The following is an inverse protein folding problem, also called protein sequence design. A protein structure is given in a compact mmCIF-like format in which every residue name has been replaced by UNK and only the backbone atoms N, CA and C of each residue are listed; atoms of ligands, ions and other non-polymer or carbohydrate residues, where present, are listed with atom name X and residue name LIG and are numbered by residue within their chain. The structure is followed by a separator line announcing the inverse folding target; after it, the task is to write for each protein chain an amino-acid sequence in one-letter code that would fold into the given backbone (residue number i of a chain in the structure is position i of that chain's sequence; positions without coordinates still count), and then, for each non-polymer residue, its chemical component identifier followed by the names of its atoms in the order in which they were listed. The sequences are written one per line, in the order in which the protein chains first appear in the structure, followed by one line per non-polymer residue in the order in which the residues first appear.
data_IF_880610681208
#
_entry.id   IF_880610681208
#
_cell.length_a   1.000
_cell.length_b   1.000
_cell.length_c   1.000
_cell.angle_alpha   90.00
_cell.angle_beta   90.00
_cell.angle_gamma   90.00
#
_symmetry.space_group_name_H-M   'P 1'
#
loop_
_entity.id
_entity.type
_entity.pdbx_description
1 polymer ?
#
# COMPACT_ATOMS: atom_id res chain seq x y z
N UNK A 1 79.82 -15.07 -46.45
CA UNK A 1 79.56 -14.18 -44.86
C UNK A 1 78.98 -14.99 -43.77
N UNK A 2 80.25 -14.69 -42.54
CA UNK A 2 79.86 -15.12 -41.34
C UNK A 2 78.98 -14.65 -40.18
N UNK A 3 78.27 -14.58 -40.12
CA UNK A 3 77.33 -14.13 -39.08
C UNK A 3 78.16 -14.67 -37.58
N UNK A 4 78.25 -13.46 -37.04
CA UNK A 4 78.78 -13.50 -35.67
C UNK A 4 77.47 -14.26 -34.72
N UNK A 5 77.81 -14.70 -33.97
CA UNK A 5 76.70 -15.44 -32.57
C UNK A 5 76.40 -14.30 -31.72
N UNK A 6 75.00 -13.81 -31.56
CA UNK A 6 74.32 -12.93 -30.46
C UNK A 6 74.73 -13.24 -29.37
N UNK A 7 75.63 -13.06 -28.33
CA UNK A 7 75.24 -13.02 -27.10
C UNK A 7 74.06 -13.00 -26.52
N UNK A 8 73.35 -13.55 -25.75
CA UNK A 8 71.88 -13.38 -24.99
C UNK A 8 72.63 -12.84 -23.33
N UNK A 9 72.29 -11.61 -23.40
CA UNK A 9 72.31 -11.08 -22.56
C UNK A 9 71.59 -11.45 -21.40
N UNK A 10 72.39 -11.69 -20.35
CA UNK A 10 71.17 -12.58 -18.91
C UNK A 10 70.83 -11.22 -18.24
N UNK A 11 69.53 -11.40 -17.59
CA UNK A 11 69.15 -10.39 -16.46
C UNK A 11 69.79 -9.87 -15.32
N UNK A 12 70.05 -8.96 -14.74
CA UNK A 12 71.15 -8.93 -13.79
C UNK A 12 70.25 -9.18 -12.35
N UNK A 13 70.50 -9.57 -11.21
CA UNK A 13 69.74 -9.58 -9.98
C UNK A 13 68.91 -8.54 -9.62
N UNK A 14 69.70 -7.62 -9.45
CA UNK A 14 69.19 -5.60 -9.06
C UNK A 14 68.04 -5.93 -10.02
N UNK A 15 68.13 -5.83 -11.21
CA UNK A 15 67.06 -5.94 -12.19
C UNK A 15 66.10 -6.78 -12.26
N UNK A 16 66.00 -7.91 -11.95
CA UNK A 16 65.14 -9.23 -11.30
C UNK A 16 64.59 -8.49 -9.83
N UNK A 17 65.18 -8.22 -9.39
CA UNK A 17 64.43 -7.54 -7.41
C UNK A 17 63.74 -5.98 -7.78
N UNK A 18 64.28 -5.45 -8.74
CA UNK A 18 63.44 -4.49 -8.96
C UNK A 18 62.32 -4.59 -9.73
N UNK A 19 62.33 -5.20 -10.84
CA UNK A 19 61.11 -5.74 -11.47
C UNK A 19 60.18 -6.45 -10.30
N UNK A 20 60.05 -6.90 -9.82
CA UNK A 20 59.43 -7.93 -8.56
C UNK A 20 58.53 -7.25 -7.93
N UNK A 21 59.42 -5.76 -7.56
CA UNK A 21 59.12 -4.72 -6.39
C UNK A 21 58.03 -3.69 -7.26
N UNK A 22 58.44 -3.42 -8.43
CA UNK A 22 57.53 -2.59 -9.17
C UNK A 22 56.19 -3.44 -9.37
N UNK A 23 56.16 -4.59 -9.60
CA UNK A 23 55.02 -5.26 -9.92
C UNK A 23 54.31 -5.69 -8.61
N UNK A 24 54.81 -5.95 -7.62
CA UNK A 24 54.13 -5.87 -6.22
C UNK A 24 53.51 -4.34 -5.88
N UNK A 25 54.21 -3.54 -6.14
CA UNK A 25 53.22 -2.23 -6.01
C UNK A 25 51.70 -2.18 -6.82
N UNK A 26 52.42 -2.22 -8.13
CA UNK A 26 51.03 -2.04 -9.27
C UNK A 26 50.46 -3.06 -9.20
N UNK A 27 50.43 -4.25 -8.44
CA UNK A 27 49.36 -5.03 -8.51
C UNK A 27 48.78 -4.70 -6.91
N UNK A 28 49.66 -4.93 -6.05
CA UNK A 28 48.25 -4.13 -4.70
C UNK A 28 47.61 -3.26 -4.91
N UNK A 29 47.89 -1.62 -5.95
CA UNK A 29 46.95 -0.50 -6.16
C UNK A 29 46.42 -0.92 -7.23
N UNK A 30 46.11 -1.80 -7.57
CA UNK A 30 45.30 -1.67 -9.38
C UNK A 30 44.42 -2.39 -8.81
N UNK A 31 44.85 -3.73 -7.85
CA UNK A 31 43.86 -4.75 -6.77
C UNK A 31 42.98 -3.79 -5.92
N UNK A 32 43.35 -2.57 -5.54
CA UNK A 32 43.05 -1.56 -4.30
C UNK A 32 41.32 -1.21 -4.82
N UNK A 33 41.85 -0.57 -6.46
CA UNK A 33 41.16 0.54 -7.31
C UNK A 33 39.93 -0.40 -7.76
N UNK A 34 40.42 -1.28 -8.00
CA UNK A 34 39.85 -2.68 -8.70
C UNK A 34 38.51 -2.75 -7.33
N UNK A 35 38.84 -3.42 -5.94
CA UNK A 35 38.05 -3.25 -5.02
C UNK A 35 37.28 -2.18 -4.60
N UNK A 36 38.01 -1.03 -4.73
CA UNK A 36 36.53 0.31 -4.35
C UNK A 36 35.74 0.49 -5.34
N UNK A 37 36.07 0.74 -7.01
CA UNK A 37 35.33 0.35 -8.02
C UNK A 37 34.17 -0.76 -7.81
N UNK A 38 34.41 -1.86 -7.80
CA UNK A 38 33.41 -2.79 -7.46
C UNK A 38 32.64 -2.89 -6.61
N UNK A 39 33.07 -2.50 -5.29
CA UNK A 39 32.21 -1.86 -3.97
C UNK A 39 31.18 -0.77 -4.13
N UNK A 40 31.97 0.55 -5.03
CA UNK A 40 31.07 1.68 -5.43
C UNK A 40 30.05 1.59 -5.78
N UNK A 41 29.91 0.57 -7.20
CA UNK A 41 29.26 -0.08 -7.69
C UNK A 41 28.24 -0.93 -7.41
N UNK A 42 28.15 -1.79 -6.37
CA UNK A 42 26.97 -2.93 -6.13
C UNK A 42 26.38 -1.57 -4.90
N UNK A 43 27.13 -0.77 -3.77
CA UNK A 43 26.30 0.43 -3.01
C UNK A 43 25.68 1.42 -3.50
N UNK A 44 25.98 1.72 -4.61
CA UNK A 44 24.85 2.26 -5.96
C UNK A 44 23.90 1.54 -6.43
N UNK A 45 24.07 0.13 -6.99
CA UNK A 45 23.02 -0.22 -7.44
C UNK A 45 22.21 -0.85 -5.80
N UNK A 46 22.31 -1.19 -5.04
CA UNK A 46 21.52 -1.44 -3.57
C UNK A 46 21.19 -0.42 -3.43
N UNK A 47 21.51 0.51 -3.24
CA UNK A 47 20.59 2.16 -3.12
C UNK A 47 19.65 2.16 -4.25
N UNK A 48 19.58 2.07 -5.11
CA UNK A 48 19.02 2.81 -6.70
C UNK A 48 17.89 1.06 -6.15
N UNK A 49 18.01 -0.03 -5.97
CA UNK A 49 16.82 -0.89 -5.75
C UNK A 49 16.36 -0.43 -4.29
N UNK A 50 16.64 -0.09 -3.28
CA UNK A 50 16.10 0.48 -2.61
C UNK A 50 14.92 1.17 -2.37
N UNK A 51 15.34 2.41 -2.87
CA UNK A 51 15.05 3.93 -3.30
C UNK A 51 13.65 3.62 -4.51
N UNK A 52 13.96 2.17 -5.43
CA UNK A 52 12.89 1.68 -6.42
C UNK A 52 12.17 1.32 -5.79
N UNK A 53 12.03 -0.06 -4.86
CA UNK A 53 11.02 -0.81 -3.96
C UNK A 53 10.44 0.48 -3.06
N UNK A 54 11.25 1.56 -2.29
CA UNK A 54 9.87 2.15 -1.62
C UNK A 54 9.55 3.31 -1.92
N UNK A 55 9.44 3.62 -3.11
CA UNK A 55 9.35 4.40 -4.49
C UNK A 55 7.31 3.55 -4.84
N UNK A 56 8.03 2.72 -5.10
CA UNK A 56 6.75 1.22 -5.81
C UNK A 56 5.94 1.00 -4.63
N UNK A 57 5.91 1.12 -3.32
CA UNK A 57 5.39 0.98 -2.04
C UNK A 57 4.26 2.33 -1.93
N UNK A 58 4.95 3.47 -1.77
CA UNK A 58 4.96 4.20 -1.15
C UNK A 58 3.97 5.03 -2.20
N UNK A 59 4.10 5.21 -3.73
CA UNK A 59 2.98 5.71 -4.85
C UNK A 59 1.99 4.57 -4.94
N UNK A 60 2.05 3.19 -4.43
CA UNK A 60 1.01 2.46 -4.87
C UNK A 60 -0.02 2.38 -3.85
N UNK A 61 0.52 2.43 -2.27
CA UNK A 61 -0.15 2.94 -1.40
C UNK A 61 -0.96 4.28 -1.08
N UNK A 62 -0.30 5.50 -1.32
CA UNK A 62 -1.00 7.00 -1.85
C UNK A 62 -2.33 7.01 -2.74
N UNK A 63 -2.16 6.09 -3.81
CA UNK A 63 -3.12 5.59 -5.15
C UNK A 63 -4.15 5.45 -4.07
N UNK A 64 -4.06 3.74 -3.49
CA UNK A 64 -5.49 2.89 -3.11
C UNK A 64 -6.21 3.76 -1.78
N UNK A 65 -5.19 4.45 -1.03
CA UNK A 65 -5.54 5.07 0.12
C UNK A 65 -5.98 6.36 0.17
N UNK A 66 -6.07 7.33 -1.41
CA UNK A 66 -7.15 8.58 -1.50
C UNK A 66 -7.90 7.82 -1.87
N UNK A 67 -8.36 6.80 -2.60
CA UNK A 67 -9.66 6.47 -3.03
C UNK A 67 -10.61 5.25 -1.37
N UNK A 68 -9.73 5.59 -0.45
CA UNK A 68 -10.72 4.98 0.71
C UNK A 68 -12.01 5.72 1.10
N UNK A 69 -12.68 4.86 1.44
CA UNK A 69 -13.85 5.50 1.99
C UNK A 69 -13.52 6.40 3.57
N UNK A 70 -14.53 7.34 3.42
CA UNK A 70 -14.33 8.53 4.06
C UNK A 70 -14.53 7.95 5.74
N UNK A 71 -13.76 7.82 6.78
CA UNK A 71 -13.32 7.20 8.17
C UNK A 71 -13.70 5.96 8.22
N UNK A 72 -13.21 5.27 6.83
CA UNK A 72 -12.71 4.14 6.92
C UNK A 72 -10.71 3.96 7.26
N UNK A 73 -10.47 5.13 7.25
CA UNK A 73 -8.83 4.51 7.72
C UNK A 73 -8.47 4.55 9.15
N UNK A 74 -7.94 3.53 9.03
CA UNK A 74 -7.29 2.90 10.69
C UNK A 74 -6.05 2.04 10.84
N UNK A 75 -5.29 2.39 12.14
CA UNK A 75 -4.51 1.45 12.25
C UNK A 75 -4.85 0.15 12.96
N UNK A 76 -4.33 -1.31 12.27
CA UNK A 76 -4.33 -2.54 13.52
C UNK A 76 -3.40 -3.63 13.66
N UNK A 77 -3.63 -4.16 14.14
CA UNK A 77 -2.32 -4.80 14.82
C UNK A 77 -1.74 -4.75 16.18
N UNK A 78 -0.85 -5.26 16.87
CA UNK A 78 0.53 -4.72 17.13
C UNK A 78 1.20 -3.40 17.06
N UNK A 79 1.44 -2.35 17.91
CA UNK A 79 2.28 -0.91 17.30
C UNK A 79 1.81 -0.53 16.08
N UNK A 80 0.59 -0.70 15.64
CA UNK A 80 -0.16 -0.13 14.40
C UNK A 80 1.08 -0.45 13.69
N UNK A 81 1.09 -1.94 13.30
CA UNK A 81 1.82 -2.46 12.17
C UNK A 81 1.09 -2.52 10.76
N UNK A 82 -0.55 -2.51 10.76
CA UNK A 82 -0.92 -2.11 9.77
C UNK A 82 -1.62 -1.25 9.28
N UNK A 83 -2.21 -0.54 8.54
CA UNK A 83 -2.88 1.02 7.83
C UNK A 83 -3.94 -0.16 6.98
N UNK A 84 -5.16 -0.06 7.70
CA UNK A 84 -6.64 -0.86 6.96
C UNK A 84 -7.37 0.49 6.76
N UNK A 85 -8.32 0.21 5.40
CA UNK A 85 -8.85 1.08 4.90
C UNK A 85 -9.73 0.33 3.68
N UNK A 86 -11.10 1.06 3.66
CA UNK A 86 -11.81 0.16 2.37
C UNK A 86 -12.02 0.96 1.51
N UNK A 87 -11.86 0.55 0.27
CA UNK A 87 -11.25 0.90 -1.26
C UNK A 87 -13.40 1.38 -1.27
N UNK A 88 -13.62 2.78 -1.95
CA UNK A 88 -14.58 2.65 -2.97
C UNK A 88 -14.83 2.07 -4.12
N UNK A 89 -15.73 1.33 -4.54
CA UNK A 89 -15.45 0.99 -5.88
C UNK A 89 -16.32 2.11 -6.74
N UNK A 90 -17.30 2.63 -6.64
CA UNK A 90 -18.02 3.71 -7.14
C UNK A 90 -19.14 4.37 -6.38
N UNK A 91 -18.85 5.79 -6.15
CA UNK A 91 -19.77 7.04 -5.87
C UNK A 91 -21.21 6.81 -6.65
N UNK A 92 -22.04 7.35 -5.76
CA UNK A 92 -23.97 7.48 -7.18
C UNK A 92 -24.02 8.52 -5.76
N UNK A 93 -25.41 9.66 -6.68
CA UNK A 93 -25.92 10.33 -5.76
C UNK A 93 -27.51 9.79 -6.21
N UNK A 94 -28.06 9.04 -4.56
CA UNK A 94 -29.67 8.65 -4.53
C UNK A 94 -30.80 9.98 -4.94
N UNK A 95 -31.80 9.62 -5.05
CA UNK A 95 -32.49 10.43 -5.45
C UNK A 95 -33.77 10.29 -3.97
N UNK A 96 -33.46 9.36 -3.76
CA UNK A 96 -34.38 8.90 -2.72
C UNK A 96 -33.51 7.91 -1.50
N UNK A 97 -33.86 7.80 -0.24
CA UNK A 97 -33.38 6.52 0.24
C UNK A 97 -34.52 6.23 1.54
N UNK A 98 -34.66 5.73 1.97
CA UNK A 98 -35.99 5.01 3.27
C UNK A 98 -35.43 5.61 4.52
N UNK A 99 -35.36 6.96 5.46
CA UNK A 99 -34.94 7.18 6.54
C UNK A 99 -36.37 7.42 7.32
N UNK A 100 -35.88 7.09 8.39
CA UNK A 100 -37.06 7.52 9.79
C UNK A 100 -37.63 9.25 9.71
N UNK A 101 -38.91 9.36 9.20
CA UNK A 101 -40.02 8.74 9.65
C UNK A 101 -40.37 7.75 8.39
N UNK A 102 -39.89 7.78 7.13
CA UNK A 102 -40.30 7.18 6.47
C UNK A 102 -40.52 5.20 6.30
N UNK A 103 -41.35 4.54 5.58
CA UNK A 103 -41.33 3.32 5.97
C UNK A 103 -40.18 2.72 5.20
N UNK A 104 -39.81 1.22 6.37
CA UNK A 104 -38.41 0.90 4.97
C UNK A 104 -38.70 0.49 4.03
N UNK A 105 -37.80 0.40 3.01
CA UNK A 105 -38.13 -0.20 1.54
C UNK A 105 -36.89 -1.52 1.12
N UNK A 106 -36.83 -1.88 0.08
CA UNK A 106 -35.69 -2.44 -0.39
C UNK A 106 -35.27 -2.25 -1.43
N UNK A 107 -35.70 -1.11 -1.77
CA UNK A 107 -34.93 -0.36 -3.28
C UNK A 107 -34.56 1.04 -2.50
N UNK A 108 -33.53 1.89 -3.49
CA UNK A 108 -32.95 2.72 -3.36
C UNK A 108 -32.54 2.89 -5.00
N UNK A 109 -33.15 4.19 -5.36
CA UNK A 109 -33.07 5.35 -6.83
C UNK A 109 -31.64 5.37 -6.77
N UNK A 110 -30.58 5.80 -7.46
CA UNK A 110 -29.77 6.49 -7.80
C UNK A 110 -29.71 6.86 -8.90
N UNK A 111 -28.75 7.88 -9.10
CA UNK A 111 -28.64 8.68 -10.66
C UNK A 111 -27.84 7.60 -11.34
N UNK A 112 -27.67 7.02 -12.51
CA UNK A 112 -27.95 6.10 -13.63
C UNK A 112 -25.95 6.12 -13.47
N UNK A 113 -25.72 4.48 -12.87
CA UNK A 113 -24.28 4.08 -13.31
C UNK A 113 -23.51 3.92 -14.47
N UNK A 114 -22.42 4.28 -15.09
CA UNK A 114 -22.23 4.58 -16.61
C UNK A 114 -21.72 3.06 -16.73
N UNK A 115 -20.97 2.93 -15.86
CA UNK A 115 -19.90 1.17 -15.39
C UNK A 115 -20.77 0.75 -14.68
N UNK A 116 -20.67 -0.92 -15.19
CA UNK A 116 -20.67 -2.16 -13.92
C UNK A 116 -19.24 -1.95 -12.58
N UNK A 117 -20.52 -2.14 -11.81
CA UNK A 117 -19.72 -2.75 -10.37
C UNK A 117 -18.55 -3.63 -10.34
N UNK A 118 -16.93 -3.70 -9.73
CA UNK A 118 -16.72 -4.75 -9.33
C UNK A 118 -17.38 -6.28 -8.52
N UNK A 119 -17.15 -7.27 -8.86
CA UNK A 119 -17.84 -7.93 -8.71
C UNK A 119 -17.17 -8.66 -7.37
N UNK A 120 -16.12 -7.95 -6.46
CA UNK A 120 -15.88 -8.15 -5.13
C UNK A 120 -16.69 -6.62 -4.37
N UNK A 121 -17.63 -6.18 -4.98
CA UNK A 121 -18.14 -5.00 -4.59
C UNK A 121 -19.66 -5.42 -4.14
N UNK A 122 -19.74 -5.41 -2.93
CA UNK A 122 -21.44 -6.14 -2.39
C UNK A 122 -21.99 -5.22 -1.26
N UNK A 123 -21.26 -4.04 -0.95
CA UNK A 123 -22.29 -2.96 -0.01
C UNK A 123 -21.92 -1.86 0.02
N UNK A 124 -23.03 -1.35 0.22
CA UNK A 124 -23.29 0.32 -0.09
C UNK A 124 -22.68 0.84 1.61
N UNK A 125 -22.49 1.88 1.74
CA UNK A 125 -22.03 2.81 2.46
C UNK A 125 -22.97 4.23 2.47
N UNK A 126 -23.77 4.88 3.33
CA UNK A 126 -24.39 5.71 3.56
C UNK A 126 -24.09 6.64 4.66
N UNK A 127 -23.27 7.85 4.91
CA UNK A 127 -23.25 8.38 6.02
C UNK A 127 -22.71 7.83 7.06
N UNK A 128 -21.34 7.17 6.89
CA UNK A 128 -20.57 6.35 7.93
C UNK A 128 -19.84 7.55 8.43
N UNK A 129 -19.97 7.80 10.37
CA UNK A 129 -19.49 8.81 10.83
C UNK A 129 -17.74 8.18 11.51
N UNK A 130 -18.04 6.93 11.76
CA UNK A 130 -16.68 6.43 12.34
C UNK A 130 -16.61 4.80 11.71
N UNK A 131 -15.06 4.65 11.87
CA UNK A 131 -14.57 3.15 11.21
C UNK A 131 -15.61 2.35 11.75
N UNK A 132 -16.04 2.38 13.14
CA UNK A 132 -16.57 0.89 13.84
C UNK A 132 -18.12 0.80 13.24
N UNK A 133 -18.43 1.95 12.46
CA UNK A 133 -20.05 1.72 11.63
C UNK A 133 -19.70 0.96 10.41
N UNK A 134 -18.74 1.07 9.74
CA UNK A 134 -17.38 0.55 8.57
C UNK A 134 -17.53 -1.10 8.91
N UNK A 135 -16.47 -1.05 9.84
CA UNK A 135 -15.86 -2.50 10.20
C UNK A 135 -16.93 -3.30 10.88
N UNK A 136 -17.50 -3.24 11.61
CA UNK A 136 -18.82 -4.05 12.47
C UNK A 136 -20.28 -3.82 11.33
N UNK A 137 -20.13 -3.61 10.21
CA UNK A 137 -21.09 -3.36 8.90
C UNK A 137 -22.64 -2.98 9.54
N UNK A 138 -22.40 -2.07 10.44
CA UNK A 138 -23.69 -1.21 11.31
C UNK A 138 -24.87 -1.10 10.22
N UNK A 139 -25.87 -1.42 10.53
CA UNK A 139 -27.13 -1.59 10.07
C UNK A 139 -27.52 0.17 10.21
N UNK A 140 -28.21 0.30 9.01
CA UNK A 140 -28.80 1.61 8.57
C UNK A 140 -27.95 2.41 8.14
N UNK A 141 -25.87 2.38 8.05
CA UNK A 141 -24.84 2.71 7.61
C UNK A 141 -24.37 2.03 6.70
N UNK A 142 -24.00 0.77 6.70
CA UNK A 142 -23.49 -0.30 5.94
C UNK A 142 -25.02 -1.45 5.57
N UNK A 143 -24.64 -1.19 4.29
CA UNK A 143 -26.15 -2.52 3.83
C UNK A 143 -25.39 -3.32 2.80
N UNK A 144 -25.60 -4.52 2.78
CA UNK A 144 -25.24 -5.57 1.77
C UNK A 144 -26.71 -5.26 0.59
N UNK A 145 -26.09 -5.03 -0.58
CA UNK A 145 -27.27 -5.11 -1.94
C UNK A 145 -27.54 -6.48 -2.27
N UNK A 146 -28.43 -7.07 -3.19
CA UNK A 146 -28.68 -8.39 -4.07
C UNK A 146 -28.48 -7.90 -6.02
N UNK A 147 -28.76 -7.21 -5.68
CA UNK A 147 -28.29 -6.95 -7.27
C UNK A 147 -28.36 -4.98 -7.61
N UNK A 148 -28.00 -4.46 -8.55
CA UNK A 148 -28.10 -3.57 -9.11
C UNK A 148 -29.12 -3.44 -10.82
N UNK A 149 -29.89 -2.62 -11.27
CA UNK A 149 -30.86 -2.91 -11.99
C UNK A 149 -29.80 -1.63 -12.72
N UNK A 150 -29.14 -1.62 -13.74
CA UNK A 150 -28.90 -0.62 -14.77
C UNK A 150 -29.47 -0.55 -16.04
N UNK A 151 -30.24 0.21 -16.27
CA UNK A 151 -30.46 0.82 -17.97
C UNK A 151 -30.23 0.80 -18.77
N UNK A 152 -28.49 1.43 -18.55
CA UNK A 152 -27.77 1.79 -19.84
C UNK A 152 -27.96 3.04 -20.13
N UNK A 153 -29.54 3.57 -19.83
CA UNK A 153 -30.06 4.92 -20.32
C UNK A 153 -29.78 6.05 -19.75
N UNK A 154 -28.72 7.06 -19.68
CA UNK A 154 -28.48 8.60 -18.89
C UNK A 154 -29.79 8.98 -18.08
N UNK A 155 -31.42 9.00 -18.97
CA UNK A 155 -32.27 9.49 -18.76
C UNK A 155 -32.88 8.37 -17.28
N UNK A 156 -32.76 7.63 -17.29
CA UNK A 156 -33.49 6.48 -16.28
C UNK A 156 -32.55 6.32 -15.30
N UNK A 157 -32.52 5.92 -13.78
CA UNK A 157 -32.50 5.79 -13.08
C UNK A 157 -31.93 4.52 -12.79
N UNK A 158 -30.47 3.92 -11.92
CA UNK A 158 -30.15 3.12 -11.43
C UNK A 158 -31.05 2.66 -10.28
N UNK A 159 -31.38 1.31 -10.26
CA UNK A 159 -32.13 0.87 -9.16
C UNK A 159 -31.39 -0.10 -8.14
N UNK A 160 -30.89 0.42 -7.24
CA UNK A 160 -29.83 -0.37 -5.74
C UNK A 160 -31.11 -1.27 -5.60
N UNK A 161 -31.25 -2.90 -5.78
CA UNK A 161 -32.22 -3.64 -4.67
C UNK A 161 -31.32 -4.51 -3.56
N UNK A 162 -32.13 -4.85 -2.18
CA UNK A 162 -31.42 -5.46 -1.13
C UNK A 162 -32.62 -6.77 -1.07
N UNK A 163 -32.11 -7.45 -0.30
CA UNK A 163 -32.51 -8.42 -0.35
C UNK A 163 -33.84 -8.70 0.79
N UNK A 164 -33.49 -7.68 2.01
CA UNK A 164 -34.41 -7.54 3.15
C UNK A 164 -35.04 -5.48 2.72
N UNK A 165 -36.24 -5.37 3.25
CA UNK A 165 -36.67 -3.52 3.25
C UNK A 165 -35.39 -3.23 4.88
N UNK A 166 -35.04 -2.10 3.97
CA UNK A 166 -33.53 -1.44 4.84
C UNK A 166 -34.39 0.02 5.11
N UNK A 167 -33.79 0.74 6.58
CA UNK A 167 -34.22 1.92 6.89
C UNK A 167 -32.82 2.18 7.39
N UNK A 168 -32.17 3.57 6.79
CA UNK A 168 -31.15 4.26 6.80
C UNK A 168 -31.45 4.92 8.53
N UNK A 169 -30.01 5.20 9.14
CA UNK A 169 -29.98 5.96 10.09
C UNK A 169 -30.23 7.30 9.82
N UNK A 170 -29.70 7.74 8.98
CA UNK A 170 -29.59 9.32 8.48
C UNK A 170 -29.39 9.46 7.02
N UNK A 171 -29.59 10.70 6.11
CA UNK A 171 -29.14 11.17 5.01
C UNK A 171 -27.62 11.62 4.84
N UNK A 172 -27.08 11.26 4.01
CA UNK A 172 -26.18 12.14 3.64
C UNK A 172 -26.52 13.30 3.34
N UNK A 173 -25.58 13.96 3.61
CA UNK A 173 -25.65 15.69 3.55
C UNK A 173 -25.71 16.47 2.25
N UNK A 174 -25.11 14.98 1.56
CA UNK A 174 -24.55 15.56 0.18
C UNK A 174 -25.25 14.42 -1.34
N UNK A 175 -26.24 13.84 -0.31
CA UNK A 175 -27.23 12.78 -1.06
C UNK A 175 -26.24 11.78 -1.30
N UNK A 176 -25.01 11.69 -1.39
CA UNK A 176 -24.14 10.18 -2.03
C UNK A 176 -24.30 8.95 -1.01
N UNK A 177 -24.30 8.21 -2.10
CA UNK A 177 -23.88 6.60 -1.37
C UNK A 177 -22.71 6.33 -2.24
N UNK A 178 -21.89 5.61 -1.05
CA UNK A 178 -20.51 4.59 -2.18
C UNK A 178 -20.88 3.51 -2.09
N UNK A 179 -20.66 2.84 -3.48
CA UNK A 179 -20.42 1.58 -3.61
C UNK A 179 -18.70 0.93 -2.79
N UNK A 180 -18.79 0.03 -2.01
CA UNK A 180 -18.02 -0.50 -1.19
C UNK A 180 -17.30 -1.81 -1.43
N UNK A 181 -15.95 -1.97 -1.79
CA UNK A 181 -15.19 -3.76 -1.51
C UNK A 181 -14.95 -4.01 -0.07
N UNK A 182 -14.47 -5.25 -0.29
CA UNK A 182 -14.09 -5.71 1.08
C UNK A 182 -12.52 -4.62 1.34
N UNK A 183 -12.40 -4.95 2.90
CA UNK A 183 -11.43 -4.08 3.25
C UNK A 183 -9.55 -4.40 2.98
N UNK A 184 -8.24 -3.21 2.65
CA UNK A 184 -7.60 -3.74 2.13
C UNK A 184 -6.57 -3.25 3.50
N UNK A 185 -5.62 -4.29 3.78
CA UNK A 185 -4.74 -3.56 4.82
C UNK A 185 -3.47 -3.79 4.18
N UNK A 186 -2.34 -2.80 4.35
CA UNK A 186 -1.23 -2.77 4.51
C UNK A 186 -0.56 -3.25 5.75
N UNK A 187 0.36 -4.19 6.61
CA UNK A 187 0.84 -4.62 7.42
C UNK A 187 2.36 -4.93 6.69
N UNK A 188 3.04 -3.76 7.65
CA UNK A 188 4.67 -4.38 7.87
C UNK A 188 5.21 -5.42 9.15
N UNK A 189 5.24 -6.22 8.51
CA UNK A 189 5.84 -7.73 9.26
C UNK A 189 7.21 -8.12 8.85
N UNK A 190 7.90 -8.17 9.84
CA UNK A 190 9.87 -8.04 10.20
C UNK A 190 10.34 -7.63 9.05
N UNK A 191 11.13 -8.08 8.19
CA UNK A 191 11.25 -6.93 7.34
C UNK A 191 10.68 -6.70 5.97
N UNK A 192 9.31 -6.57 5.48
CA UNK A 192 8.44 -6.43 4.63
C UNK A 192 7.47 -5.98 5.01
N UNK A 193 6.43 -5.51 3.82
CA UNK A 193 5.38 -5.28 3.41
C UNK A 193 4.20 -5.88 3.10
N UNK A 194 3.51 -6.67 3.22
CA UNK A 194 2.41 -7.11 2.84
C UNK A 194 1.09 -6.62 2.53
N UNK A 195 0.37 -6.43 1.47
CA UNK A 195 -0.74 -5.84 0.95
C UNK A 195 -1.29 -7.26 1.59
N UNK A 196 -3.13 -7.20 2.13
CA UNK A 196 -4.08 -8.18 2.25
C UNK A 196 -5.08 -7.55 1.72
N UNK A 197 -5.49 -8.45 1.12
CA UNK A 197 -7.12 -8.39 0.30
C UNK A 197 -7.72 -9.58 0.39
N UNK A 198 -9.31 -9.17 0.44
CA UNK A 198 -10.24 -10.13 0.42
C UNK A 198 -10.94 -11.26 1.83
N UNK A 199 -10.27 -10.94 2.64
CA UNK A 199 -10.42 -11.45 4.32
C UNK A 199 -11.84 -10.46 4.66
N UNK A 200 -12.42 -10.17 4.12
CA UNK A 200 -13.73 -9.65 4.22
C UNK A 200 -14.05 -8.33 5.38
N UNK A 201 -14.75 -8.26 6.04
CA UNK A 201 -15.10 -7.64 7.00
C UNK A 201 -15.45 -8.62 8.41
N UNK A 202 -14.15 -8.29 9.45
CA UNK A 202 -14.31 -9.09 10.81
C UNK A 202 -13.32 -10.68 10.18
N UNK A 203 -12.47 -10.46 9.35
CA UNK A 203 -11.48 -11.34 8.97
C UNK A 203 -10.06 -10.95 9.42
N UNK A 204 -10.09 -11.37 11.32
CA UNK A 204 -8.97 -10.69 11.36
C UNK A 204 -8.41 -12.33 12.51
N UNK A 205 -7.03 -12.47 12.27
CA UNK A 205 -6.02 -13.37 13.83
C UNK A 205 -6.33 -12.64 15.13
N UNK A 206 -6.29 -13.62 15.63
CA UNK A 206 -6.27 -13.46 17.54
C UNK A 206 -5.06 -12.18 17.66
N UNK A 207 -4.14 -12.13 17.21
CA UNK A 207 -3.29 -10.82 16.97
C UNK A 207 -3.65 -9.70 16.35
N UNK A 208 -4.85 -9.13 15.79
CA UNK A 208 -5.25 -8.15 15.11
C UNK A 208 -4.72 -7.75 13.67
N UNK A 209 -4.47 -8.70 13.09
CA UNK A 209 -3.81 -9.27 11.80
C UNK A 209 -5.36 -9.59 10.70
N UNK A 210 -5.06 -9.26 9.28
CA UNK A 210 -5.94 -9.26 8.48
C UNK A 210 -5.66 -11.30 8.40
N UNK A 211 -7.05 -12.09 8.18
CA UNK A 211 -6.62 -13.20 8.29
C UNK A 211 -6.40 -14.41 7.01
N UNK A 212 -5.25 -14.23 6.08
CA UNK A 212 -4.82 -14.81 5.16
C UNK A 212 -5.61 -16.03 4.53
N UNK A 213 -7.10 -16.23 5.12
CA UNK A 213 -8.18 -17.60 4.90
C UNK A 213 -7.58 -18.01 3.34
N UNK A 214 -8.42 -19.24 2.94
CA UNK A 214 -8.91 -19.40 1.19
C UNK A 214 -8.97 -18.67 0.47
N UNK A 215 -9.52 -17.56 0.68
CA UNK A 215 -10.33 -16.39 -0.03
C UNK A 215 -9.51 -15.01 -0.13
N UNK A 216 -8.27 -14.98 1.09
CA UNK A 216 -7.71 -14.04 1.58
C UNK A 216 -6.24 -13.89 0.41
N UNK A 217 -5.85 -13.07 -0.31
CA UNK A 217 -4.93 -12.38 -0.88
C UNK A 217 -3.83 -11.94 -0.20
N UNK A 218 -2.35 -12.50 0.20
CA UNK A 218 -1.23 -11.81 0.61
C UNK A 218 -0.15 -11.78 -0.08
N UNK A 219 -0.05 -10.24 -0.32
CA UNK A 219 0.85 -10.19 -1.81
C UNK A 219 2.22 -9.22 -1.37
N UNK A 220 3.47 -9.62 -1.52
CA UNK A 220 4.51 -9.08 -0.85
C UNK A 220 4.52 -7.94 -2.19
N UNK A 221 4.58 -6.17 -1.28
CA UNK A 221 5.03 -5.13 -1.92
C UNK A 221 5.82 -4.60 -1.82
N UNK A 222 7.05 -4.67 -0.40
CA UNK A 222 8.20 -4.57 -0.42
C UNK A 222 8.83 -5.02 0.40
N UNK A 223 10.36 -5.64 0.30
CA UNK A 223 11.27 -6.38 1.80
C UNK A 223 12.18 -4.73 1.59
N UNK A 224 13.20 -5.41 2.57
CA UNK A 224 14.35 -4.68 3.22
C UNK A 224 13.64 -3.23 4.25
N UNK A 225 12.44 -3.96 4.94
CA UNK A 225 11.45 -3.20 6.17
C UNK A 225 12.13 -3.49 7.24
N UNK A 226 13.25 -2.35 8.31
CA UNK A 226 13.62 -2.57 9.26
C UNK A 226 13.10 -1.15 10.13
N UNK A 227 11.78 -1.01 10.21
CA UNK A 227 10.72 -0.36 11.45
C UNK A 227 10.63 -0.93 12.18
N UNK A 228 10.77 -2.24 13.02
CA UNK A 228 10.80 -3.07 14.42
C UNK A 228 11.89 -3.60 14.24
N UNK A 229 13.29 -2.96 14.92
CA UNK A 229 14.48 -3.58 15.70
C UNK A 229 14.91 -3.47 16.60
N UNK A 230 15.73 -4.05 17.43
CA UNK A 230 16.06 -4.41 19.05
C UNK A 230 16.40 -2.90 19.34
N UNK A 231 16.79 -2.00 18.33
CA UNK A 231 17.77 -0.82 18.81
C UNK A 231 17.12 0.09 18.62
N UNK A 232 15.40 -0.26 18.80
CA UNK A 232 14.38 0.49 18.65
C UNK A 232 13.35 0.30 17.13
N UNK A 233 11.75 1.11 17.91
CA UNK A 233 10.51 0.87 17.18
C UNK A 233 9.83 2.14 16.28
N UNK A 234 10.10 2.25 14.64
CA UNK A 234 9.51 3.01 14.18
C UNK A 234 8.29 2.69 13.81
N UNK A 235 7.03 3.26 14.24
CA UNK A 235 5.36 3.29 14.27
C UNK A 235 5.31 3.68 12.42
N UNK A 236 5.11 1.85 11.98
CA UNK A 236 4.65 2.06 10.69
C UNK A 236 3.54 3.30 9.81
N UNK A 237 2.67 3.22 10.93
CA UNK A 237 1.38 3.73 10.21
C UNK A 237 0.79 4.76 11.39
N UNK A 238 0.05 5.88 11.31
CA UNK A 238 -0.59 6.61 11.98
C UNK A 238 -1.85 6.98 11.25
N UNK A 239 -2.46 6.98 11.84
CA UNK A 239 -4.52 7.98 11.39
C UNK A 239 -4.67 8.53 11.76
N UNK A 240 -4.91 9.89 11.50
CA UNK A 240 -6.01 10.82 12.33
C UNK A 240 -7.32 10.78 11.34
N UNK A 241 -8.46 10.54 12.11
CA UNK A 241 -9.87 10.72 11.62
C UNK A 241 -9.93 11.78 11.27
N UNK A 242 -11.35 11.85 10.18
CA UNK A 242 -11.51 13.47 9.53
C UNK A 242 -12.30 13.30 10.75
N UNK A 243 -12.36 15.32 10.20
CA UNK A 243 -13.37 15.91 11.47
C UNK A 243 -14.27 16.86 10.47
N UNK A 244 -15.28 17.29 10.86
CA UNK A 244 -15.79 18.36 10.14
C UNK A 244 -15.26 19.64 9.29
N UNK A 245 -14.08 19.87 9.62
CA UNK A 245 -13.40 20.88 9.31
C UNK A 245 -12.02 20.23 8.57
N UNK A 246 -11.52 19.28 8.71
CA UNK A 246 -10.32 18.37 8.15
C UNK A 246 -10.62 17.28 7.65
N UNK A 247 -9.86 16.94 6.46
CA UNK A 247 -10.01 15.59 6.21
C UNK A 247 -9.15 14.77 6.74
N UNK A 248 -9.50 13.15 6.79
CA UNK A 248 -8.96 12.21 6.75
C UNK A 248 -7.72 12.21 6.91
N UNK A 249 -6.68 11.81 7.42
CA UNK A 249 -5.15 11.72 7.33
C UNK A 249 -4.16 10.31 7.50
N UNK A 250 -3.85 9.83 6.63
CA UNK A 250 -3.01 8.70 7.11
C UNK A 250 -1.46 9.17 7.23
N UNK A 251 -0.25 8.84 8.16
CA UNK A 251 0.62 9.26 7.82
C UNK A 251 1.41 7.38 7.52
N UNK A 252 2.31 7.96 6.78
CA UNK A 252 3.59 6.59 6.57
C UNK A 252 4.67 6.69 7.20
N UNK A 253 5.35 6.04 7.68
CA UNK A 253 7.15 5.90 8.23
C UNK A 253 7.29 4.31 7.91
N UNK A 254 8.34 4.97 6.54
CA UNK A 254 9.01 3.28 6.11
C UNK A 254 10.45 3.45 6.24
N UNK A 255 11.25 2.58 6.99
CA UNK A 255 12.77 2.69 6.92
C UNK A 255 13.02 1.48 6.32
N UNK A 256 13.80 1.70 5.49
CA UNK A 256 14.16 0.59 4.76
C UNK A 256 15.81 0.28 4.47
N UNK A 257 16.41 -0.76 4.91
CA UNK A 257 18.00 -1.20 5.26
C UNK A 257 18.12 -2.11 4.43
N UNK A 258 20.16 -2.04 3.74
CA UNK A 258 20.37 -3.31 3.32
C UNK A 258 22.13 -2.58 2.82
N UNK A 259 22.76 -3.36 3.74
CA UNK A 259 24.09 -3.67 3.15
C UNK A 259 24.47 -2.18 3.68
N UNK A 260 24.05 -1.34 5.11
CA UNK A 260 24.77 -0.38 5.62
C UNK A 260 23.77 1.02 5.27
N UNK A 261 23.04 0.62 4.18
CA UNK A 261 22.45 1.39 3.52
C UNK A 261 20.62 1.97 4.21
N UNK A 262 20.74 2.90 4.96
CA UNK A 262 19.38 3.24 5.46
C UNK A 262 18.51 4.62 4.65
N UNK A 263 17.32 4.11 3.94
CA UNK A 263 16.22 4.80 3.87
C UNK A 263 15.25 5.31 4.57
N UNK A 264 14.43 6.79 5.11
CA UNK A 264 13.43 6.33 5.84
C UNK A 264 12.68 7.40 4.76
N UNK A 265 11.41 7.34 4.39
CA UNK A 265 10.65 7.47 3.63
C UNK A 265 9.30 8.09 4.91
N UNK A 266 9.41 9.67 5.04
CA UNK A 266 7.54 9.77 5.37
C UNK A 266 6.62 10.33 4.37
N UNK A 267 6.00 10.13 4.63
CA UNK A 267 4.52 10.46 3.89
C UNK A 267 3.11 10.53 4.24
N UNK A 268 2.58 11.59 3.69
CA UNK A 268 1.31 12.26 3.98
C UNK A 268 0.19 12.02 3.48
N UNK A 269 -0.88 11.24 3.46
CA UNK A 269 -2.48 11.13 2.78
C UNK A 269 -3.17 11.62 3.23
N UNK A 270 -3.99 12.61 2.47
CA UNK A 270 -5.37 12.60 2.78
C UNK A 270 -6.00 12.08 1.98
N UNK A 271 -7.22 11.81 3.04
CA UNK A 271 -8.42 10.78 2.43
C UNK A 271 -9.44 11.78 2.77
N UNK A 272 -10.27 12.42 1.08
CA UNK A 272 -10.99 13.17 1.23
C UNK A 272 -12.30 13.03 1.92
N UNK A 273 -12.57 14.25 3.20
CA UNK A 273 -13.96 13.79 3.68
C UNK A 273 -15.30 14.32 2.89
N UNK A 274 -15.74 13.75 2.04
CA UNK A 274 -16.99 14.17 1.13
C UNK A 274 -18.05 12.92 2.04
N UNK A 275 -18.38 13.37 3.25
CA UNK A 275 -19.79 12.42 3.38
C UNK A 275 -21.02 12.55 2.79
#
# INVERSE_FOLDING_TARGET
MRQLPKYQQGFTLVELVTVIVILGVLASSITSFLRFGTKSYTDAADREALISTARFVVERLNREVRHALPNSIRTIGSNNQCLEFVPIDKSAIYLDIPVAPEPASNSVDVVMLEDPLQATTQYVAVYALNSDDIYNTASGVIEAFSSVDNSGNKQTPSKINFANNILFNAESPTSRLYFIDSPISYCVESNAIFRYQGYGFGGYLSSGLPNANASATRVLMAEHIANYSSSGNILPFQTFPATLQRNGLAMTRLKFVRNLEEVVFNNEIQVPNVP
#
